data_IF_507910638246
#
_entry.id   IF_507910638246
#
_cell.length_a   1.000
_cell.length_b   1.000
_cell.length_c   1.000
_cell.angle_alpha   90.00
_cell.angle_beta   90.00
_cell.angle_gamma   90.00
#
_symmetry.space_group_name_H-M   'P 1'
#
loop_
_entity.id
_entity.type
_entity.pdbx_description
1 polymer ?
2 non-polymer ?
3 water ?
#
# COMPACT_ATOMS: atom_id res chain seq x y z
N UNK A 2 13.12 -20.27 -4.51
CA UNK A 2 14.37 -19.62 -5.00
C UNK A 2 13.99 -18.47 -5.92
N UNK A 3 12.88 -18.59 -6.64
CA UNK A 3 12.26 -17.45 -7.32
C UNK A 3 10.80 -17.13 -6.89
N UNK A 4 10.22 -16.15 -7.57
CA UNK A 4 8.84 -15.77 -7.30
C UNK A 4 7.83 -16.72 -7.91
N UNK A 5 8.29 -17.89 -8.29
CA UNK A 5 7.41 -18.88 -8.88
C UNK A 5 6.53 -19.55 -7.84
N UNK A 6 5.25 -19.64 -8.17
CA UNK A 6 4.27 -20.34 -7.34
C UNK A 6 4.25 -19.80 -5.96
N UNK A 7 4.58 -18.53 -5.87
CA UNK A 7 4.44 -17.88 -4.62
C UNK A 7 3.17 -17.04 -4.72
N UNK A 8 2.31 -17.21 -3.72
CA UNK A 8 1.10 -16.42 -3.56
C UNK A 8 1.28 -15.56 -2.32
N UNK A 9 1.43 -14.28 -2.56
CA UNK A 9 1.63 -13.38 -1.47
C UNK A 9 0.35 -13.00 -0.79
N UNK A 10 -0.79 -13.32 -1.36
CA UNK A 10 -2.02 -12.88 -0.73
C UNK A 10 -2.49 -11.54 -1.29
N UNK A 11 -3.49 -10.94 -0.64
CA UNK A 11 -4.08 -9.71 -1.12
C UNK A 11 -3.23 -8.52 -0.80
N UNK A 12 -3.18 -7.63 -1.77
CA UNK A 12 -2.46 -6.38 -1.68
C UNK A 12 -0.96 -6.56 -1.77
N UNK A 13 -0.50 -7.75 -2.09
CA UNK A 13 0.94 -8.02 -2.07
C UNK A 13 1.41 -8.70 -3.32
N UNK A 14 2.59 -8.40 -3.84
CA UNK A 14 3.09 -9.15 -4.98
C UNK A 14 4.51 -9.68 -4.68
N UNK A 15 5.04 -10.56 -5.52
CA UNK A 15 6.33 -11.19 -5.23
C UNK A 15 7.43 -10.54 -5.99
N UNK A 16 8.53 -10.26 -5.32
CA UNK A 16 9.64 -9.62 -6.00
C UNK A 16 10.93 -10.12 -5.39
N UNK A 17 11.93 -10.26 -6.24
CA UNK A 17 13.22 -10.70 -5.82
C UNK A 17 13.94 -9.50 -5.21
N UNK A 18 14.35 -9.59 -3.97
CA UNK A 18 15.07 -8.46 -3.44
C UNK A 18 16.57 -8.50 -3.87
N UNK A 19 17.37 -7.61 -3.33
CA UNK A 19 18.78 -7.50 -3.73
C UNK A 19 19.66 -8.61 -3.29
N UNK A 20 19.13 -9.50 -2.48
CA UNK A 20 19.95 -10.58 -2.02
C UNK A 20 19.44 -11.80 -2.69
N UNK A 21 18.61 -11.62 -3.69
CA UNK A 21 18.03 -12.75 -4.42
C UNK A 21 17.07 -13.61 -3.71
N UNK A 22 16.40 -13.03 -2.73
CA UNK A 22 15.36 -13.78 -2.07
C UNK A 22 13.97 -13.34 -2.59
N UNK A 23 13.04 -14.26 -2.80
CA UNK A 23 11.68 -13.83 -3.13
C UNK A 23 11.00 -13.26 -1.90
N UNK A 24 10.41 -12.08 -2.00
CA UNK A 24 9.75 -11.45 -0.87
C UNK A 24 8.39 -10.98 -1.35
N UNK A 25 7.37 -11.13 -0.52
CA UNK A 25 6.07 -10.53 -0.80
C UNK A 25 6.13 -9.10 -0.36
N UNK A 26 5.92 -8.18 -1.26
CA UNK A 26 5.89 -6.79 -0.85
C UNK A 26 4.51 -6.17 -1.11
N UNK A 27 4.21 -5.16 -0.32
CA UNK A 27 2.95 -4.44 -0.37
C UNK A 27 2.83 -3.77 -1.73
N UNK A 28 1.80 -4.06 -2.51
CA UNK A 28 1.75 -3.39 -3.75
C UNK A 28 0.28 -3.32 -4.09
N UNK A 29 -0.46 -2.38 -3.49
CA UNK A 29 -1.88 -2.25 -3.77
C UNK A 29 -2.16 -1.84 -5.19
N UNK A 30 -3.26 -2.30 -5.74
CA UNK A 30 -3.59 -1.99 -7.13
C UNK A 30 -4.18 -0.60 -7.19
N UNK A 31 -3.39 0.42 -7.49
CA UNK A 31 -3.92 1.78 -7.49
C UNK A 31 -5.01 1.99 -8.54
N UNK A 32 -5.04 1.17 -9.58
CA UNK A 32 -6.04 1.34 -10.68
C UNK A 32 -7.42 0.95 -10.17
N UNK A 33 -7.45 0.38 -8.99
CA UNK A 33 -8.72 0.04 -8.41
C UNK A 33 -9.38 1.22 -7.68
N UNK A 34 -8.59 2.24 -7.35
CA UNK A 34 -9.08 3.33 -6.49
C UNK A 34 -9.68 4.40 -7.33
N UNK A 35 -10.82 4.94 -6.97
CA UNK A 35 -11.47 5.93 -7.88
C UNK A 35 -11.08 7.38 -7.57
N UNK A 36 -10.92 7.72 -6.31
CA UNK A 36 -10.51 9.06 -5.95
C UNK A 36 -9.05 9.17 -6.14
N UNK A 37 -8.65 10.16 -6.90
CA UNK A 37 -7.28 10.23 -7.22
C UNK A 37 -6.49 11.31 -6.44
N UNK A 38 -7.09 12.32 -5.85
CA UNK A 38 -6.26 13.33 -5.20
C UNK A 38 -5.75 12.90 -3.85
N UNK A 39 -5.25 13.83 -3.06
CA UNK A 39 -4.74 13.48 -1.73
C UNK A 39 -5.84 13.11 -0.78
N UNK A 40 -5.46 12.37 0.25
CA UNK A 40 -6.32 11.98 1.30
C UNK A 40 -5.65 12.26 2.64
N UNK A 41 -6.51 12.45 3.65
CA UNK A 41 -6.15 12.64 5.06
C UNK A 41 -6.38 11.34 5.83
N UNK A 42 -5.32 10.80 6.38
CA UNK A 42 -5.28 9.52 7.10
C UNK A 42 -5.74 9.64 8.54
N UNK A 43 -6.13 8.52 9.14
CA UNK A 43 -6.55 8.48 10.57
C UNK A 43 -5.42 8.76 11.53
N UNK A 44 -4.19 8.73 11.04
CA UNK A 44 -3.06 9.13 11.88
C UNK A 44 -2.94 10.64 11.83
N UNK A 45 -3.84 11.31 11.12
CA UNK A 45 -3.71 12.75 10.93
C UNK A 45 -2.64 13.25 9.89
N UNK A 46 -2.03 12.35 9.12
CA UNK A 46 -1.08 12.78 8.16
C UNK A 46 -1.68 12.79 6.75
N UNK A 47 -1.33 13.77 5.93
CA UNK A 47 -1.82 13.77 4.59
C UNK A 47 -1.02 12.73 3.81
N UNK A 48 -1.70 11.93 2.99
CA UNK A 48 -1.04 11.02 2.06
C UNK A 48 -1.29 11.51 0.60
N UNK A 49 -0.26 11.46 -0.23
CA UNK A 49 -0.34 11.96 -1.64
C UNK A 49 -1.49 11.41 -2.44
N UNK A 50 -1.76 10.13 -2.25
CA UNK A 50 -2.96 9.58 -2.83
C UNK A 50 -3.39 8.45 -1.95
N UNK A 51 -4.54 7.87 -2.25
CA UNK A 51 -5.07 6.82 -1.43
C UNK A 51 -4.23 5.54 -1.49
N UNK A 52 -3.72 5.24 -2.66
CA UNK A 52 -2.85 4.12 -2.86
C UNK A 52 -1.67 4.16 -1.91
N UNK A 53 -1.11 5.34 -1.74
CA UNK A 53 0.00 5.54 -0.84
C UNK A 53 -0.40 5.24 0.60
N UNK A 54 -1.60 5.61 0.95
CA UNK A 54 -2.09 5.28 2.29
C UNK A 54 -2.22 3.78 2.46
N UNK A 55 -2.79 3.12 1.48
CA UNK A 55 -2.98 1.70 1.55
C UNK A 55 -1.65 0.96 1.64
N UNK A 56 -0.66 1.50 0.99
CA UNK A 56 0.64 0.86 1.14
C UNK A 56 1.18 1.02 2.58
N UNK A 57 0.99 2.18 3.19
CA UNK A 57 1.49 2.41 4.55
C UNK A 57 0.69 1.53 5.48
N UNK A 58 -0.59 1.39 5.18
CA UNK A 58 -1.44 0.51 5.97
C UNK A 58 -0.90 -0.92 5.97
N UNK A 59 -0.61 -1.46 4.80
CA UNK A 59 -0.12 -2.84 4.66
C UNK A 59 1.26 -3.08 5.25
N UNK A 60 2.05 -2.02 5.21
CA UNK A 60 3.42 -2.10 5.59
C UNK A 60 3.64 -1.82 7.05
N UNK A 61 3.00 -0.80 7.59
CA UNK A 61 3.32 -0.41 8.95
C UNK A 61 2.16 -0.06 9.88
N UNK A 62 0.95 0.23 9.37
CA UNK A 62 -0.17 0.65 10.24
C UNK A 62 -1.46 -0.06 9.89
N UNK A 63 -1.74 -1.20 10.49
CA UNK A 63 -2.90 -1.95 10.06
C UNK A 63 -4.20 -1.23 10.23
N UNK A 64 -4.33 -0.33 11.20
CA UNK A 64 -5.59 0.39 11.44
C UNK A 64 -5.79 1.70 10.62
N UNK A 65 -4.80 2.06 9.82
CA UNK A 65 -4.87 3.27 9.02
C UNK A 65 -5.99 3.24 7.99
N UNK A 66 -6.72 4.34 7.90
CA UNK A 66 -7.88 4.45 7.02
C UNK A 66 -7.91 5.89 6.57
N UNK A 67 -8.66 6.16 5.53
CA UNK A 67 -8.88 7.50 5.09
C UNK A 67 -9.97 8.05 5.96
N UNK A 68 -9.70 9.21 6.55
CA UNK A 68 -10.69 9.86 7.41
C UNK A 68 -11.43 10.92 6.63
N UNK A 69 -10.76 11.63 5.74
CA UNK A 69 -11.42 12.50 4.73
C UNK A 69 -10.52 12.74 3.54
N UNK A 70 -11.14 13.16 2.45
CA UNK A 70 -10.46 13.40 1.18
C UNK A 70 -9.82 14.76 1.27
N UNK A 71 -8.71 14.93 0.57
CA UNK A 71 -8.04 16.20 0.53
C UNK A 71 -6.89 16.16 1.49
N UNK A 72 -6.21 17.26 1.60
CA UNK A 72 -5.11 17.41 2.53
C UNK A 72 -5.60 17.44 3.92
N UNK A 73 -4.84 16.92 4.86
CA UNK A 73 -5.22 17.15 6.24
C UNK A 73 -5.05 18.61 6.65
N UNK A 74 -5.77 19.00 7.65
CA UNK A 74 -5.54 20.28 8.29
C UNK A 74 -4.23 20.33 9.12
X LIG B 1 13.43 -6.48 3.05
X LIG B 1 13.60 -6.59 1.64
X LIG B 1 12.16 -6.28 0.68
X LIG B 1 15.60 -7.26 3.67
X LIG B 1 12.30 -5.03 -0.12
X LIG B 1 17.02 -9.61 4.05
X LIG B 1 15.56 -3.54 3.38
X LIG B 1 11.09 -6.20 1.68
X LIG B 1 15.69 -1.12 1.87
X LIG B 1 11.80 -7.34 -0.20
X LIG B 1 18.48 -4.97 4.75
X LIG B 1 17.72 -5.75 0.17
X LIG B 1 15.60 -8.57 4.23
X LIG B 1 15.75 -2.11 3.34
X LIG B 1 17.27 -5.98 3.48
X LIG B 1 18.86 -6.63 0.34
X LIG B 1 16.96 -10.61 5.13
X LIG B 1 14.91 0.11 2.14
X LIG B 1 19.39 -5.65 5.68
X LIG B 1 16.94 -6.16 -0.98
X LIG B 1 18.28 -8.86 4.21
X LIG B 1 15.08 -1.84 0.73
X LIG B 1 17.52 -4.15 5.48
X LIG B 1 16.87 -5.76 1.39
X LIG B 1 17.02 -10.34 2.79
X LIG B 1 17.02 -0.68 1.53
X LIG B 1 19.30 -4.15 3.85
X LIG B 1 18.19 -4.39 -0.06
#
# INVERSE_FOLDING_TARGET
>A
METCENVDCGPGKKCRMNKKNKPRCVCAPDCSNITWKGPVCGLDGKTYRNECALLKARCKEQPELEVQYQGKCK
>B hetero
1 IHS C1 O1 S1 C2 O2 S2 C3 O3 S3 O4 S4 S5 O12 O13 O14 O15 O22 O23 O24 O25 O32 O33 O34 O35 O42 O43 O44 O45
#
